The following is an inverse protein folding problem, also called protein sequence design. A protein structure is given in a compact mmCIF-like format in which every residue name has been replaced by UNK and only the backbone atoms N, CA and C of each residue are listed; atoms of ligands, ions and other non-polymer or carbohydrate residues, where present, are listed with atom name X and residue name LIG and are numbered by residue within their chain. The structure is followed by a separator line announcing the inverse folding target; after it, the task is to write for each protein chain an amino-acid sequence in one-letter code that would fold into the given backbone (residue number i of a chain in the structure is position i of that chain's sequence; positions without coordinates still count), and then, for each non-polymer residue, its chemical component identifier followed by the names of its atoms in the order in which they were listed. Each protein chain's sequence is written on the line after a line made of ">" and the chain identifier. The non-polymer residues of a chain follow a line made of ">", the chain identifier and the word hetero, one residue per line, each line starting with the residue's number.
data_IF_996341067892
#
_entry.id   IF_996341067892
#
_cell.length_a   1.000
_cell.length_b   1.000
_cell.length_c   1.000
_cell.angle_alpha   90.00
_cell.angle_beta   90.00
_cell.angle_gamma   90.00
#
_symmetry.space_group_name_H-M   'P 1'
#
loop_
_entity.id
_entity.type
_entity.pdbx_description
1 polymer ?
#
# COMPACT_ATOMS: atom_id res chain seq x y z
N UNK A 1 5.06 21.44 21.63
CA UNK A 1 5.81 20.28 20.74
C UNK A 1 4.88 20.41 19.11
N UNK A 2 5.29 20.77 17.85
CA UNK A 2 4.56 20.81 16.91
C UNK A 2 4.47 19.25 16.99
N UNK A 3 2.94 18.88 16.38
CA UNK A 3 3.12 17.09 16.16
C UNK A 3 3.25 17.12 14.97
N UNK A 4 4.37 16.17 14.35
CA UNK A 4 4.34 15.87 13.29
C UNK A 4 3.69 15.01 12.67
N UNK A 5 2.92 15.82 11.48
CA UNK A 5 1.93 15.31 10.49
C UNK A 5 2.63 14.45 9.77
N UNK A 6 2.48 12.87 9.54
CA UNK A 6 3.12 12.02 8.03
C UNK A 6 1.76 11.64 7.60
N UNK A 7 2.19 11.58 6.18
CA UNK A 7 0.80 11.18 5.08
C UNK A 7 1.31 10.27 4.89
N UNK A 8 0.79 8.82 3.98
CA UNK A 8 1.38 7.41 3.58
C UNK A 8 0.65 6.95 2.58
N UNK A 9 0.84 6.97 1.16
CA UNK A 9 0.24 6.50 0.32
C UNK A 9 0.24 5.01 0.25
N UNK A 10 -0.99 4.01 0.25
CA UNK A 10 -0.64 2.35 1.12
C UNK A 10 -1.65 2.11 0.18
N UNK A 11 -1.57 0.65 -0.07
CA UNK A 11 -2.17 -0.22 -0.66
C UNK A 11 -1.83 -1.46 -0.36
N UNK A 12 -2.56 -3.09 -0.14
CA UNK A 12 -1.94 -4.07 -0.33
C UNK A 12 -0.89 -3.97 1.53
N UNK A 13 -1.25 -5.48 1.32
CA UNK A 13 -0.62 -5.67 2.31
C UNK A 13 1.20 -5.41 2.89
N UNK A 14 1.77 -5.08 1.60
CA UNK A 14 3.08 -4.56 1.85
C UNK A 14 2.85 -2.87 2.56
N UNK A 15 2.15 -1.88 1.99
CA UNK A 15 1.23 -1.01 2.69
C UNK A 15 0.83 -0.95 4.16
N UNK A 16 0.12 -1.68 4.55
CA UNK A 16 -0.23 -2.45 5.83
C UNK A 16 1.19 -2.83 6.94
N UNK A 17 1.82 -2.80 6.22
CA UNK A 17 3.34 -3.90 7.38
C UNK A 17 3.72 -2.57 7.79
N UNK A 18 3.93 -1.25 6.31
CA UNK A 18 4.88 -0.36 6.53
C UNK A 18 4.07 0.68 7.88
N UNK A 19 2.85 0.80 7.38
CA UNK A 19 1.92 1.66 8.40
C UNK A 19 2.58 1.28 9.87
N UNK A 20 2.07 -0.21 10.19
CA UNK A 20 2.07 -0.85 11.12
C UNK A 20 3.89 -0.28 11.77
N UNK A 21 4.50 -0.96 10.72
CA UNK A 21 5.65 -0.34 11.62
C UNK A 21 5.94 1.53 11.43
N UNK A 22 5.86 1.98 11.20
CA UNK A 22 5.50 3.45 10.82
C UNK A 22 5.00 3.66 12.22
N UNK A 23 3.54 3.55 12.68
CA UNK A 23 3.00 4.33 13.68
C UNK A 23 3.94 3.56 15.55
N UNK A 24 4.85 2.39 14.86
CA UNK A 24 5.55 1.63 16.01
C UNK A 24 6.68 3.09 16.51
N UNK A 25 7.34 3.33 15.08
CA UNK A 25 8.29 3.89 15.12
C UNK A 25 8.17 5.60 15.34
N UNK A 26 7.26 6.12 15.44
CA UNK A 26 6.44 7.71 16.22
C UNK A 26 5.35 7.67 16.80
N UNK A 27 5.07 7.05 17.79
CA UNK A 27 3.28 7.09 18.05
C UNK A 27 2.95 8.20 18.87
N UNK A 28 3.80 9.35 18.89
CA UNK A 28 3.40 10.45 19.00
C UNK A 28 2.57 11.75 17.65
N UNK A 29 3.25 11.08 16.21
CA UNK A 29 3.04 11.13 15.40
C UNK A 29 1.03 11.25 15.07
N UNK A 30 0.99 12.78 14.11
CA UNK A 30 -0.08 12.21 13.52
C UNK A 30 0.02 11.70 12.30
N UNK A 31 -0.76 10.38 12.14
CA UNK A 31 -0.65 9.73 11.08
C UNK A 31 -2.26 9.32 10.34
N UNK A 32 -1.85 9.91 8.89
CA UNK A 32 -2.80 9.50 8.19
C UNK A 32 -2.57 8.98 6.74
N UNK A 33 -3.40 7.51 6.35
CA UNK A 33 -2.91 6.89 5.49
C UNK A 33 -4.10 7.44 4.57
N UNK A 34 -3.33 7.75 3.11
CA UNK A 34 -4.51 7.48 1.87
C UNK A 34 -4.12 6.06 0.98
N UNK A 35 -5.42 5.39 1.15
CA UNK A 35 -5.51 4.50 0.50
C UNK A 35 -6.29 4.11 -0.24
N UNK A 36 -5.80 2.61 -1.41
CA UNK A 36 -6.21 2.54 -2.63
C UNK A 36 -7.82 1.89 -1.99
N UNK A 37 -8.53 2.50 -3.24
CA UNK A 37 -9.93 1.63 -3.11
C UNK A 37 -10.14 1.20 -4.85
N UNK A 38 -8.90 1.53 -5.81
CA UNK A 38 -9.12 1.03 -7.22
C UNK A 38 -9.55 -0.72 -7.44
N UNK A 39 -8.95 -1.63 -6.49
CA UNK A 39 -9.04 -2.94 -6.23
C UNK A 39 -10.30 -2.97 -5.56
N UNK A 40 -11.25 -2.71 -5.12
CA UNK A 40 -12.70 -2.75 -4.13
C UNK A 40 -13.47 -3.17 -5.55
N UNK A 41 -14.56 -4.50 -5.21
CA UNK A 41 -15.31 -5.36 -6.25
C UNK A 41 -16.04 -5.45 -5.10
N UNK A 42 -17.57 -5.71 -5.86
CA UNK A 42 -18.77 -5.82 -5.68
C UNK A 42 -19.10 -7.53 -5.87
N UNK A 43 -19.03 -8.50 -5.05
CA UNK A 43 -19.80 -10.18 -4.83
C UNK A 43 -20.44 -10.18 -3.55
N UNK A 44 -21.70 -11.40 -4.56
CA UNK A 44 -22.56 -11.10 -3.65
C UNK A 44 -23.25 -10.08 -3.28
N UNK A 45 -23.46 -9.09 -4.26
CA UNK A 45 -24.12 -8.10 -3.41
C UNK A 45 -23.23 -7.08 -2.18
N UNK A 46 -22.64 -7.70 -1.72
CA UNK A 46 -21.55 -6.59 -0.95
C UNK A 46 -20.35 -6.10 -1.37
N UNK A 47 -20.39 -4.71 -1.08
CA UNK A 47 -19.18 -3.99 -1.39
C UNK A 47 -17.97 -4.67 -0.46
N UNK A 48 -16.47 -4.91 -1.15
CA UNK A 48 -15.42 -5.39 -0.91
C UNK A 48 -14.49 -4.62 -0.84
N UNK A 49 -13.72 -3.99 -0.01
CA UNK A 49 -12.84 -2.82 0.32
C UNK A 49 -11.32 -3.56 0.22
N UNK A 50 -10.46 -4.44 -0.22
CA UNK A 50 -9.59 -5.45 -0.31
C UNK A 50 -8.40 -4.92 0.90
N UNK A 51 -7.80 -3.09 0.11
CA UNK A 51 -6.69 -2.39 0.66
C UNK A 51 -7.39 -1.85 1.99
N UNK A 52 -8.34 -1.44 2.24
CA UNK A 52 -8.84 -0.55 2.95
C UNK A 52 -9.08 -1.65 4.09
N UNK A 53 -9.72 -2.82 4.08
CA UNK A 53 -10.06 -3.89 5.21
C UNK A 53 -8.86 -4.82 5.72
N UNK A 54 -7.31 -4.67 4.85
CA UNK A 54 -6.12 -5.31 5.08
C UNK A 54 -5.11 -4.28 5.81
N UNK A 55 -5.68 -2.79 5.27
CA UNK A 55 -4.91 -1.71 6.54
C UNK A 55 -5.74 -2.18 7.65
N UNK A 56 -6.55 -1.52 7.57
CA UNK A 56 -7.47 -1.30 9.04
C UNK A 56 -7.62 -2.75 10.01
N UNK A 57 -7.40 -3.79 9.45
CA UNK A 57 -7.34 -5.15 10.07
C UNK A 57 -5.42 -5.52 10.70
N UNK A 58 -4.91 -5.02 9.45
CA UNK A 58 -3.41 -5.34 10.22
C UNK A 58 -3.05 -4.14 11.61
N UNK A 59 -3.05 -2.72 11.52
CA UNK A 59 -3.59 -2.02 11.92
C UNK A 59 -4.23 -2.40 13.67
N UNK A 60 -5.36 -2.62 13.76
CA UNK A 60 -6.14 -3.06 14.27
C UNK A 60 -6.40 -4.37 15.44
N UNK A 61 -4.93 -5.32 15.17
CA UNK A 61 -4.38 -6.59 15.16
C UNK A 61 -5.23 -7.45 14.97
N UNK A 62 -6.48 -7.38 13.82
CA UNK A 62 -7.22 -8.64 13.18
C UNK A 62 -6.79 -9.04 12.34
N UNK A 63 -5.00 -8.86 11.93
CA UNK A 63 -5.53 -10.03 10.56
C UNK A 63 -4.57 -10.97 10.70
N UNK A 64 -5.41 -11.86 9.59
CA UNK A 64 -4.68 -13.17 9.68
C UNK A 64 -3.29 -13.02 9.03
N UNK A 65 -2.06 -13.61 10.57
CA UNK A 65 -0.80 -13.24 10.20
C UNK A 65 -0.42 -14.47 8.99
N UNK A 66 -0.79 -15.09 8.93
CA UNK A 66 -0.29 -15.95 7.92
C UNK A 66 -0.65 -16.15 6.31
N UNK A 67 -1.56 -15.45 6.01
CA UNK A 67 -2.16 -15.39 5.22
C UNK A 67 -1.85 -13.88 4.43
N UNK A 68 -1.70 -12.74 5.74
CA UNK A 68 -1.32 -11.57 5.29
C UNK A 68 -2.27 -10.52 4.77
N UNK A 69 -3.64 -11.44 4.92
CA UNK A 69 -5.44 -10.81 4.38
C UNK A 69 -6.36 -11.26 4.90
N UNK A 70 -7.65 -10.59 4.64
CA UNK A 70 -8.51 -11.27 5.91
C UNK A 70 -8.23 -11.55 6.88
N UNK A 71 -9.40 -12.14 7.84
CA UNK A 71 -9.50 -11.66 9.49
C UNK A 71 -8.94 -12.82 10.15
N UNK A 72 -8.28 -13.05 11.23
CA UNK A 72 -7.18 -14.23 11.90
C UNK A 72 -8.95 -15.15 12.58
N UNK A 73 -8.78 -16.49 12.89
CA UNK A 73 -9.37 -17.16 13.50
C UNK A 73 -10.62 -17.15 12.12
N UNK A 74 -10.70 -16.74 11.07
CA UNK A 74 -12.04 -17.19 10.09
C UNK A 74 -12.49 -19.06 9.63
N UNK A 75 -13.83 -18.92 9.90
CA UNK A 75 -14.42 -19.94 9.38
C UNK A 75 -14.89 -19.52 7.62
N UNK A 76 -15.51 -20.82 6.99
CA UNK A 76 -15.99 -20.57 5.78
C UNK A 76 -16.97 -21.26 5.50
N UNK A 77 -17.81 -20.98 6.45
CA UNK A 77 -19.52 -22.03 6.18
C UNK A 77 -20.08 -21.51 4.74
N UNK A 78 -20.03 -19.82 5.24
CA UNK A 78 -21.00 -18.83 4.21
C UNK A 78 -20.36 -19.65 3.10
N UNK A 79 -19.17 -19.06 2.80
CA UNK A 79 -18.75 -19.99 1.38
C UNK A 79 -19.22 -21.55 1.24
N UNK A 80 -19.18 -22.19 2.11
CA UNK A 80 -20.12 -23.73 1.69
C UNK A 80 -20.84 -23.55 1.22
N UNK A 81 -21.98 -22.93 1.92
CA UNK A 81 -23.58 -22.55 2.06
C UNK A 81 -23.40 -22.18 0.01
N UNK A 82 -22.96 -20.60 0.17
CA UNK A 82 -23.12 -19.65 -1.50
C UNK A 82 -22.82 -21.45 -2.80
N UNK A 83 -22.02 -22.12 -2.18
CA UNK A 83 -20.69 -22.76 -3.34
C UNK A 83 -22.22 -24.26 -3.74
N UNK A 84 -22.72 -24.23 -2.41
CA UNK A 84 -23.88 -25.51 -2.61
C UNK A 84 -25.18 -25.13 -3.41
N UNK A 85 -25.57 -23.59 -2.97
CA UNK A 85 -26.25 -23.19 -4.03
C UNK A 85 -26.36 -22.44 -5.56
N UNK A 86 -24.74 -23.00 -5.78
CA UNK A 86 -24.26 -22.61 -7.33
C UNK A 86 -24.46 -20.95 -7.89
N UNK A 87 -24.06 -20.27 -6.25
CA UNK A 87 -24.16 -19.21 -6.32
C UNK A 87 -22.41 -18.50 -6.44
N UNK A 88 -22.30 -17.59 -7.38
CA UNK A 88 -21.31 -17.61 -8.17
C UNK A 88 -20.75 -15.68 -7.72
N UNK A 89 -19.23 -15.31 -7.70
CA UNK A 89 -18.38 -16.53 -8.05
C UNK A 89 -17.57 -17.00 -6.56
N UNK A 90 -17.08 -17.98 -6.91
CA UNK A 90 -16.37 -18.95 -6.10
C UNK A 90 -15.12 -18.55 -5.54
N UNK A 91 -14.14 -17.85 -6.51
CA UNK A 91 -13.06 -18.14 -6.94
C UNK A 91 -12.94 -16.93 -5.60
N UNK A 92 -13.47 -16.02 -5.11
CA UNK A 92 -12.84 -15.07 -4.11
C UNK A 92 -13.70 -15.45 -2.58
N UNK A 93 -12.55 -15.99 -1.91
CA UNK A 93 -12.66 -16.42 -0.29
C UNK A 93 -13.28 -14.79 0.76
N UNK A 94 -14.55 -15.05 1.29
CA UNK A 94 -15.24 -14.41 2.17
C UNK A 94 -14.93 -15.13 3.09
N UNK A 95 -14.37 -15.13 4.22
CA UNK A 95 -14.09 -15.35 5.73
C UNK A 95 -15.84 -14.50 6.54
N UNK A 96 -16.36 -15.76 7.27
CA UNK A 96 -17.29 -15.60 7.70
C UNK A 96 -17.62 -14.48 8.80
N UNK A 97 -16.22 -14.06 9.40
CA UNK A 97 -15.98 -12.97 10.28
C UNK A 97 -16.06 -11.75 8.93
N UNK A 98 -15.37 -11.74 8.41
CA UNK A 98 -14.54 -10.45 6.79
C UNK A 98 -16.14 -10.39 6.87
N UNK A 99 -16.82 -11.25 6.60
CA UNK A 99 -18.84 -11.09 5.87
C UNK A 99 -19.42 -9.37 6.78
N UNK A 100 -19.08 -9.69 7.94
CA UNK A 100 -19.50 -8.71 8.76
C UNK A 100 -19.26 -7.29 8.13
N UNK A 101 -17.74 -6.99 8.45
CA UNK A 101 -17.71 -5.75 7.53
C UNK A 101 -18.02 -5.53 6.52
N UNK A 102 -18.19 -6.59 5.81
CA UNK A 102 -18.95 -6.23 4.13
C UNK A 102 -20.27 -5.86 4.27
N UNK A 103 -20.69 -6.49 5.33
CA UNK A 103 -22.39 -6.15 5.29
C UNK A 103 -22.42 -4.72 6.22
N UNK A 104 -21.82 -4.42 7.19
CA UNK A 104 -22.12 -3.24 7.62
C UNK A 104 -21.81 -2.19 6.75
N UNK A 105 -20.73 -2.31 5.76
CA UNK A 105 -20.27 -1.21 5.06
C UNK A 105 -21.37 -1.11 3.67
N UNK A 106 -22.13 -2.32 3.21
CA UNK A 106 -22.64 -2.26 2.13
C UNK A 106 -24.10 -1.17 2.07
N UNK A 107 -24.72 -1.57 3.51
CA UNK A 107 -25.32 -1.56 4.47
C UNK A 107 -25.63 0.27 4.66
N UNK A 108 -24.43 0.81 5.22
CA UNK A 108 -24.41 2.19 5.46
C UNK A 108 -24.03 3.07 3.58
N UNK A 109 -23.20 1.95 2.70
CA UNK A 109 -23.68 2.49 1.44
C UNK A 109 -24.35 3.26 0.79
N UNK A 110 -25.59 1.85 1.08
CA UNK A 110 -26.70 1.52 0.79
C UNK A 110 -28.15 2.81 0.82
N UNK A 111 -27.55 3.16 2.28
CA UNK A 111 -27.73 4.17 3.48
C UNK A 111 -27.45 5.80 2.72
N UNK A 112 -26.72 5.84 1.57
CA UNK A 112 -26.34 7.11 1.21
C UNK A 112 -25.02 7.66 1.89
N UNK A 113 -24.24 7.05 3.05
CA UNK A 113 -22.77 7.37 3.48
C UNK A 113 -22.26 7.13 2.91
N UNK A 114 -21.28 8.54 2.01
CA UNK A 114 -19.99 8.10 1.87
C UNK A 114 -18.92 7.31 2.03
N UNK A 115 -18.12 6.54 1.59
CA UNK A 115 -16.89 5.24 1.72
C UNK A 115 -16.10 6.21 3.07
N UNK A 116 -15.89 7.29 2.88
CA UNK A 116 -14.79 7.83 3.93
C UNK A 116 -15.77 8.27 5.03
N UNK A 117 -16.84 8.22 5.32
CA UNK A 117 -17.36 8.28 6.25
C UNK A 117 -17.92 6.66 7.15
N UNK A 118 -18.40 5.51 5.96
CA UNK A 118 -17.90 4.06 6.46
C UNK A 118 -16.68 3.75 6.48
N UNK A 119 -15.76 4.28 6.07
CA UNK A 119 -14.56 4.04 6.65
C UNK A 119 -13.73 4.03 7.85
N UNK A 120 -14.05 5.60 8.38
CA UNK A 120 -14.47 6.26 9.82
C UNK A 120 -14.68 5.16 10.72
N UNK A 121 -15.91 5.16 10.27
CA UNK A 121 -17.27 3.78 11.69
C UNK A 121 -16.77 2.81 11.95
N UNK A 122 -16.07 2.05 10.28
CA UNK A 122 -15.54 0.82 9.90
C UNK A 122 -14.44 0.93 11.26
N UNK A 123 -13.60 1.89 11.31
CA UNK A 123 -12.38 2.16 11.89
C UNK A 123 -12.39 2.68 13.75
N UNK A 124 -13.37 2.85 13.55
CA UNK A 124 -13.88 3.30 15.57
C UNK A 124 -13.72 1.95 16.15
N UNK A 125 -14.33 0.69 15.61
CA UNK A 125 -13.95 -0.87 16.04
C UNK A 125 -12.66 -1.37 16.36
N UNK A 126 -11.80 -0.82 15.35
CA UNK A 126 -10.54 -1.85 15.49
C UNK A 126 -9.41 -0.67 16.05
N UNK A 127 -9.41 0.60 16.30
CA UNK A 127 -8.80 1.52 16.55
C UNK A 127 -7.39 1.62 16.22
N UNK A 128 -7.40 2.02 14.74
CA UNK A 128 -6.02 1.65 14.14
C UNK A 128 -5.09 2.73 14.43
N UNK A 129 -5.15 3.71 15.54
CA UNK A 129 -4.07 4.57 15.14
C UNK A 129 -3.77 5.20 14.18
N UNK A 130 -4.51 4.82 13.35
CA UNK A 130 -4.24 5.65 12.18
C UNK A 130 -5.59 6.52 11.42
N UNK A 131 -5.68 7.51 10.88
CA UNK A 131 -6.65 7.96 10.30
C UNK A 131 -6.47 7.58 8.59
N UNK A 132 -7.56 6.59 9.00
CA UNK A 132 -7.47 5.87 7.29
C UNK A 132 -8.76 6.73 6.57
N UNK A 133 -8.13 7.17 4.92
CA UNK A 133 -8.89 7.48 4.25
C UNK A 133 -8.99 7.06 2.91
N UNK A 134 -9.93 6.60 2.26
CA UNK A 134 -10.09 6.12 1.21
C UNK A 134 -9.35 7.52 -0.27
N UNK A 135 -9.03 7.16 -0.74
CA UNK A 135 -8.35 7.78 -2.22
C UNK A 135 -9.80 8.64 -2.60
N UNK A 136 -10.78 8.17 -2.36
CA UNK A 136 -12.15 8.70 -2.91
C UNK A 136 -12.96 8.41 -2.59
N UNK A 137 -14.61 8.73 -2.56
CA UNK A 137 -15.43 8.39 -2.14
C UNK A 137 -16.37 7.75 -3.59
N UNK A 138 -16.09 8.03 -4.84
CA UNK A 138 -16.85 7.59 -6.10
C UNK A 138 -16.29 6.19 -6.03
N UNK A 139 -16.88 5.74 -7.02
CA UNK A 139 -16.53 3.89 -7.63
C UNK A 139 -15.35 4.16 -8.58
N UNK A 140 -14.33 3.61 -8.95
CA UNK A 140 -13.36 3.56 -9.37
C UNK A 140 -12.81 2.37 -8.95
N UNK A 141 -12.85 1.46 -10.25
CA UNK A 141 -11.95 0.35 -10.06
C UNK A 141 -10.82 0.34 -11.35
N UNK A 142 -10.55 -0.86 -11.03
CA UNK A 142 -9.02 -1.15 -11.99
C UNK A 142 -9.13 -2.16 -12.86
N UNK A 143 -8.85 -2.00 -13.76
CA UNK A 143 -9.26 -3.18 -14.79
C UNK A 143 -8.57 -3.52 -15.63
N UNK A 144 -8.19 -4.64 -15.98
CA UNK A 144 -7.09 -5.23 -16.99
C UNK A 144 -7.29 -5.63 -17.99
N UNK A 145 -6.51 -4.79 -18.95
CA UNK A 145 -7.15 -5.78 -20.29
C UNK A 145 -6.01 -6.92 -20.89
N UNK A 146 -6.78 -8.07 -21.58
CA UNK A 146 -5.93 -8.99 -21.45
C UNK A 146 -6.50 -9.31 -22.77
N UNK A 147 -5.86 -10.50 -23.40
CA UNK A 147 -6.02 -10.89 -24.64
C UNK A 147 -7.25 -12.29 -24.27
N UNK A 148 -8.29 -12.39 -24.80
CA UNK A 148 -9.11 -14.09 -24.54
C UNK A 148 -8.62 -15.39 -25.60
N UNK A 149 -8.30 -16.08 -24.47
CA UNK A 149 -7.53 -16.90 -24.92
C UNK A 149 -8.15 -17.91 -26.07
N UNK A 150 -9.43 -18.07 -26.15
CA UNK A 150 -10.14 -18.28 -27.20
C UNK A 150 -10.29 -17.78 -28.80
N UNK A 151 -10.69 -16.28 -28.38
CA UNK A 151 -10.45 -15.53 -29.76
C UNK A 151 -9.85 -14.75 -29.97
N UNK A 152 -8.86 -14.34 -28.94
CA UNK A 152 -7.74 -13.36 -29.38
C UNK A 152 -8.24 -11.89 -29.42
N UNK A 153 -9.20 -11.74 -28.66
CA UNK A 153 -9.67 -10.69 -28.83
C UNK A 153 -9.47 -9.43 -27.54
N UNK A 154 -8.71 -8.27 -27.66
CA UNK A 154 -9.06 -7.92 -26.18
C UNK A 154 -10.59 -7.51 -25.09
N UNK A 155 -10.15 -7.94 -23.88
CA UNK A 155 -11.50 -7.99 -23.05
C UNK A 155 -10.80 -7.02 -21.75
N UNK A 156 -11.86 -6.40 -21.32
CA UNK A 156 -11.18 -5.83 -19.92
C UNK A 156 -11.69 -6.60 -18.76
N UNK A 157 -11.08 -7.29 -17.82
CA UNK A 157 -11.65 -8.19 -16.75
C UNK A 157 -11.05 -7.15 -15.57
N UNK A 158 -11.84 -7.79 -14.26
CA UNK A 158 -11.89 -6.96 -12.97
C UNK A 158 -10.50 -7.00 -12.48
N UNK A 159 -10.09 -5.91 -11.81
CA UNK A 159 -8.38 -6.70 -11.33
C UNK A 159 -8.02 -7.76 -10.18
N UNK A 160 -8.93 -7.93 -9.43
CA UNK A 160 -9.38 -9.27 -8.50
C UNK A 160 -9.36 -10.43 -9.10
N UNK A 161 -10.26 -10.28 -10.14
CA UNK A 161 -10.48 -11.75 -10.97
C UNK A 161 -9.17 -11.99 -11.75
N UNK A 162 -8.52 -11.00 -12.47
CA UNK A 162 -7.66 -11.05 -13.21
C UNK A 162 -5.77 -11.71 -12.37
N UNK A 163 -6.28 -11.11 -11.01
CA UNK A 163 -5.43 -11.38 -9.82
C UNK A 163 -5.72 -12.85 -9.22
N UNK A 164 -6.69 -13.29 -8.77
CA UNK A 164 -7.29 -14.23 -7.77
C UNK A 164 -7.66 -15.40 -8.60
N UNK A 165 -8.63 -15.36 -9.27
CA UNK A 165 -9.06 -16.48 -9.95
C UNK A 165 -8.06 -16.76 -11.25
N UNK A 166 -7.64 -16.09 -11.79
CA UNK A 166 -6.82 -16.14 -13.00
C UNK A 166 -5.25 -15.96 -12.78
N UNK A 167 -4.90 -15.90 -11.56
CA UNK A 167 -3.20 -15.48 -10.51
C UNK A 167 -2.68 -14.84 -11.56
N UNK A 168 -2.64 -14.18 -12.03
CA UNK A 168 -2.03 -12.76 -13.51
C UNK A 168 -1.31 -13.89 -14.31
N UNK A 169 -2.24 -15.03 -14.51
CA UNK A 169 -1.61 -15.54 -15.93
C UNK A 169 -1.49 -14.95 -17.38
N UNK A 170 -3.03 -14.76 -17.40
CA UNK A 170 -3.49 -13.78 -18.61
C UNK A 170 -2.56 -12.95 -18.64
N UNK A 171 -1.67 -12.28 -19.61
CA UNK A 171 -0.57 -11.37 -20.28
C UNK A 171 -1.78 -10.17 -20.46
N UNK A 172 -0.90 -9.03 -19.13
CA UNK A 172 -1.85 -7.96 -19.49
C UNK A 172 -1.47 -7.16 -20.36
N UNK A 173 -1.51 -6.22 -20.79
CA UNK A 173 -2.19 -4.79 -21.99
C UNK A 173 -2.27 -3.54 -21.74
N UNK A 174 -2.80 -3.60 -20.55
CA UNK A 174 -3.01 -2.45 -20.05
C UNK A 174 -3.67 -2.38 -18.72
N UNK A 175 -4.22 -1.70 -17.60
CA UNK A 175 -4.42 -1.23 -16.60
C UNK A 175 -5.41 -0.10 -16.69
N UNK A 176 -6.66 -0.04 -16.50
CA UNK A 176 -7.38 1.11 -17.09
C UNK A 176 -8.50 1.13 -15.56
N UNK A 177 -8.65 2.03 -15.04
CA UNK A 177 -9.44 2.77 -14.11
C UNK A 177 -10.76 3.47 -14.44
N UNK A 178 -11.53 2.36 -14.23
CA UNK A 178 -13.05 2.73 -14.82
C UNK A 178 -13.38 3.26 -13.89
N UNK A 179 -14.51 4.53 -14.34
CA UNK A 179 -14.98 5.90 -13.31
C UNK A 179 -13.84 7.08 -12.38
N UNK A 180 -12.60 6.94 -12.96
CA UNK A 180 -11.93 7.97 -12.11
C UNK A 180 -11.60 8.91 -12.88
N UNK A 181 -12.25 9.39 -14.38
CA UNK A 181 -12.32 10.87 -14.49
C UNK A 181 -13.21 11.61 -14.24
N UNK A 182 -14.11 10.99 -13.59
CA UNK A 182 -15.35 11.60 -12.40
C UNK A 182 -14.96 12.03 -11.30
N UNK A 183 -14.19 10.76 -10.88
CA UNK A 183 -13.62 11.05 -9.13
C UNK A 183 -13.02 12.23 -8.83
N UNK A 184 -13.01 12.20 -7.40
CA UNK A 184 -12.67 13.80 -6.76
C UNK A 184 -12.30 12.81 -5.34
N UNK A 185 -10.13 13.64 -4.91
CA UNK A 185 -10.44 12.71 -3.46
C UNK A 185 -11.19 13.00 -2.72
N UNK A 186 -11.08 12.24 -1.77
CA UNK A 186 -12.19 11.92 -0.73
C UNK A 186 -11.68 13.00 0.10
N UNK A 187 -13.00 13.67 0.83
CA UNK A 187 -12.85 14.37 2.09
C UNK A 187 -11.42 14.32 3.27
N UNK A 188 -10.23 15.34 3.92
CA UNK A 188 -10.15 15.23 4.16
C UNK A 188 -8.32 15.40 3.34
N UNK A 189 -8.36 14.49 2.47
CA UNK A 189 -7.22 13.82 1.88
C UNK A 189 -6.18 15.32 0.96
N UNK A 190 -6.69 16.13 0.62
CA UNK A 190 -6.20 17.46 0.04
C UNK A 190 -5.56 18.03 0.99
N UNK A 191 -6.48 17.92 2.15
CA UNK A 191 -5.70 18.94 3.60
C UNK A 191 -4.91 18.27 4.35
N UNK A 192 -4.97 16.95 4.19
CA UNK A 192 -4.03 16.41 4.55
C UNK A 192 -2.31 16.24 3.74
N UNK A 193 -2.43 16.62 2.42
CA UNK A 193 -1.05 16.78 1.97
C UNK A 193 -0.49 18.07 2.07
N UNK A 194 -1.67 19.26 2.10
CA UNK A 194 -1.47 20.75 2.42
C UNK A 194 -1.00 20.41 3.86
N UNK A 195 -1.24 20.01 4.99
CA UNK A 195 -0.76 19.84 6.61
C UNK A 195 0.85 19.17 6.84
N UNK A 196 0.81 17.80 5.48
CA UNK A 196 2.28 16.72 5.85
C UNK A 196 3.09 17.61 5.94
N UNK A 197 4.25 17.30 7.08
CA UNK A 197 5.66 17.46 7.14
C UNK A 197 6.69 16.40 6.57
N UNK A 198 5.86 15.49 6.12
CA UNK A 198 6.44 14.23 5.36
C UNK A 198 5.44 13.80 4.70
N UNK A 199 5.76 13.13 3.44
CA UNK A 199 4.84 12.10 2.17
C UNK A 199 5.42 10.71 2.32
N UNK A 200 4.91 10.06 2.73
CA UNK A 200 5.34 8.52 2.49
C UNK A 200 4.81 7.81 1.44
N UNK A 201 5.66 7.44 0.61
CA UNK A 201 5.07 6.31 -0.78
C UNK A 201 5.80 5.02 0.09
N UNK A 202 4.53 4.29 0.80
CA UNK A 202 4.80 2.55 1.30
C UNK A 202 5.28 2.22 -0.31
N UNK A 203 5.91 0.73 0.28
CA UNK A 203 6.00 -0.10 -0.60
C UNK A 203 5.12 -1.35 -0.94
N UNK A 204 3.74 -0.26 -2.35
CA UNK A 204 3.05 -0.71 -2.36
C UNK A 204 3.26 -0.81 -4.22
N UNK A 205 2.45 -1.34 -4.89
CA UNK A 205 2.50 -1.67 -5.80
C UNK A 205 2.27 -0.39 -6.45
N UNK A 206 3.10 0.32 -7.56
CA UNK A 206 3.57 1.56 -8.36
C UNK A 206 2.33 1.72 -9.18
N UNK A 207 2.22 0.24 -9.68
CA UNK A 207 0.88 0.98 -10.79
C UNK A 207 -0.82 0.77 -10.29
N UNK A 208 -0.52 -0.20 -9.89
CA UNK A 208 -2.41 -0.46 -9.00
C UNK A 208 -2.71 -0.22 -8.05
N UNK A 209 -1.43 0.44 -6.98
CA UNK A 209 -2.19 0.99 -5.81
C UNK A 209 -1.51 2.27 -6.03
N UNK A 210 -0.10 2.67 -5.97
CA UNK A 210 0.60 4.45 -5.91
C UNK A 210 -0.38 4.93 -6.97
N UNK A 211 0.35 4.65 -8.20
CA UNK A 211 -0.53 5.29 -9.70
C UNK A 211 -2.02 4.91 -9.27
N UNK A 212 -2.93 4.20 -8.71
CA UNK A 212 -4.42 4.14 -8.91
C UNK A 212 -5.37 5.51 -8.01
N UNK A 213 -3.94 5.55 -6.78
CA UNK A 213 -4.63 6.75 -6.08
C UNK A 213 -4.10 8.34 -6.85
N UNK A 214 -2.83 8.22 -7.26
CA UNK A 214 -3.00 9.13 -7.69
C UNK A 214 -3.00 9.31 -9.64
N UNK A 215 -4.09 8.79 -9.78
CA UNK A 215 -4.80 8.71 -11.13
C UNK A 215 -6.09 9.92 -10.72
N UNK A 216 -6.69 9.55 -9.31
CA UNK A 216 -7.77 10.16 -9.45
C UNK A 216 -7.56 11.73 -9.26
N UNK A 217 -8.52 12.40 -9.74
CA UNK A 217 -7.92 13.98 -10.29
C UNK A 217 -7.63 14.75 -9.47
N UNK A 218 -6.47 15.90 -9.57
CA UNK A 218 -6.39 16.34 -7.94
C UNK A 218 -5.33 15.89 -7.34
N UNK A 219 -5.35 14.61 -7.03
CA UNK A 219 -4.41 13.99 -6.26
C UNK A 219 -2.55 14.08 -6.37
N UNK A 220 -2.16 13.74 -7.09
CA UNK A 220 -1.15 14.11 -8.11
C UNK A 220 -0.85 15.59 -8.04
N UNK A 221 -1.61 16.40 -7.87
CA UNK A 221 -1.25 17.90 -8.05
C UNK A 221 -1.25 18.45 -6.57
N UNK A 222 -2.19 18.04 -5.50
CA UNK A 222 -2.37 17.67 -4.10
C UNK A 222 -0.38 17.41 -3.40
N UNK A 223 0.00 16.35 -4.18
CA UNK A 223 0.83 15.77 -3.84
C UNK A 223 1.82 16.67 -4.28
N UNK A 224 2.27 17.04 -5.05
CA UNK A 224 3.16 17.90 -5.76
C UNK A 224 3.86 18.85 -4.69
N UNK A 225 1.97 19.85 -4.41
CA UNK A 225 1.69 21.02 -3.44
C UNK A 225 2.48 20.94 -2.55
N UNK A 226 2.45 19.75 -1.69
CA UNK A 226 2.78 19.47 -0.02
C UNK A 226 3.90 20.09 0.56
N UNK A 227 4.53 20.70 1.73
CA UNK A 227 5.36 21.45 1.85
C UNK A 227 6.32 20.67 2.52
N UNK A 228 5.71 19.01 3.03
CA UNK A 228 6.85 17.97 3.52
C UNK A 228 7.50 17.26 2.19
N UNK A 229 8.44 16.64 2.50
CA UNK A 229 9.10 16.19 1.31
C UNK A 229 8.54 14.58 1.26
N UNK A 230 8.77 14.63 -0.04
CA UNK A 230 8.10 13.39 -0.52
C UNK A 230 9.24 12.39 -0.73
N UNK A 231 8.97 10.72 0.44
CA UNK A 231 10.10 9.86 0.90
C UNK A 231 9.37 8.45 -0.08
N UNK A 232 9.77 7.96 -1.19
CA UNK A 232 9.26 6.69 -1.45
C UNK A 232 10.29 5.29 -1.27
N UNK A 233 9.76 4.29 -0.72
CA UNK A 233 10.34 2.94 -0.42
C UNK A 233 10.17 1.84 -1.51
N UNK A 234 11.16 1.09 -2.27
CA UNK A 234 11.01 0.32 -3.49
C UNK A 234 10.53 -0.74 -3.20
N UNK A 235 9.61 -1.36 -3.95
CA UNK A 235 9.05 -2.39 -3.81
C UNK A 235 9.70 -3.46 -4.19
N UNK A 236 10.74 -3.39 -4.77
CA UNK A 236 11.90 -4.49 -5.72
C UNK A 236 12.57 -4.35 -4.86
N UNK A 237 13.06 -5.83 -4.45
CA UNK A 237 14.47 -6.49 -3.21
C UNK A 237 15.25 -7.29 -4.23
N UNK A 238 16.82 -7.05 -4.80
CA UNK A 238 17.54 -7.67 -5.53
C UNK A 238 16.81 -8.00 -6.96
N UNK A 239 16.29 -7.28 -7.24
CA UNK A 239 15.29 -7.43 -8.36
C UNK A 239 14.02 -8.46 -8.54
N UNK A 240 13.53 -8.23 -7.49
CA UNK A 240 12.26 -9.39 -7.20
C UNK A 240 11.23 -8.48 -6.35
N UNK A 241 10.17 -8.84 -6.58
CA UNK A 241 9.27 -8.55 -5.75
C UNK A 241 9.11 -9.59 -5.06
N UNK A 242 9.21 -8.49 -3.91
CA UNK A 242 9.12 -9.72 -1.89
C UNK A 242 7.27 -9.99 -1.95
N UNK A 243 6.66 -9.51 -2.49
CA UNK A 243 4.69 -9.55 -1.89
C UNK A 243 3.89 -8.95 -3.51
N UNK A 244 2.97 -9.58 -4.02
CA UNK A 244 2.04 -8.90 -4.96
C UNK A 244 2.89 -9.58 -6.07
N UNK A 245 2.44 -8.43 -7.36
CA UNK A 245 2.55 -8.98 -8.48
C UNK A 245 2.95 -7.49 -9.58
N UNK A 246 4.17 -6.73 -9.25
CA UNK A 246 4.79 -5.61 -9.40
C UNK A 246 5.37 -5.50 -10.78
N UNK A 247 5.87 -7.18 -10.62
CA UNK A 247 6.57 -8.00 -11.92
C UNK A 247 5.60 -8.01 -13.18
N UNK A 248 4.28 -7.84 -12.83
CA UNK A 248 3.49 -8.35 -14.00
C UNK A 248 3.01 -6.77 -14.12
N UNK A 249 2.98 -5.96 -13.67
CA UNK A 249 2.47 -4.71 -14.06
C UNK A 249 3.64 -3.77 -14.12
N UNK A 250 4.53 -3.80 -13.81
CA UNK A 250 5.27 -2.95 -14.60
C UNK A 250 6.08 -2.83 -15.80
N UNK A 251 6.23 -3.97 -16.29
CA UNK A 251 6.54 -3.83 -18.33
C UNK A 251 5.42 -3.37 -18.79
N UNK A 252 4.49 -3.45 -18.39
CA UNK A 252 2.96 -3.08 -19.07
C UNK A 252 3.13 -1.42 -19.38
N UNK A 253 3.71 -1.12 -18.58
CA UNK A 253 3.86 0.63 -18.65
C UNK A 253 5.68 0.94 -19.19
N UNK A 254 6.04 -0.40 -19.89
CA UNK A 254 7.58 -0.07 -20.54
C UNK A 254 8.41 0.59 -19.50
N UNK A 255 8.30 -0.44 -17.68
CA UNK A 255 8.94 0.12 -16.59
C UNK A 255 10.34 -1.20 -16.43
N UNK A 256 11.12 -1.13 -15.91
CA UNK A 256 11.92 -1.77 -15.77
C UNK A 256 11.55 -2.62 -13.90
N UNK A 257 12.05 -3.67 -13.93
CA UNK A 257 11.65 -4.64 -12.87
C UNK A 257 12.40 -4.31 -12.04
N UNK A 258 12.93 -3.36 -11.53
CA UNK A 258 14.38 -2.99 -10.38
C UNK A 258 13.87 -1.60 -9.48
N UNK A 259 14.68 -1.52 -8.59
CA UNK A 259 14.47 -0.65 -7.62
C UNK A 259 14.89 0.62 -8.27
N UNK A 260 15.77 1.21 -9.53
CA UNK A 260 15.48 1.85 -10.43
C UNK A 260 14.94 2.25 -11.18
N UNK A 261 14.18 1.30 -11.86
CA UNK A 261 13.23 1.71 -12.86
C UNK A 261 11.90 1.73 -12.63
N UNK A 262 11.83 1.75 -10.76
CA UNK A 262 10.44 2.02 -10.20
C UNK A 262 10.68 3.48 -9.62
N UNK A 263 12.25 4.06 -9.16
CA UNK A 263 12.60 5.23 -8.31
C UNK A 263 12.44 6.41 -9.84
N UNK A 264 12.87 5.92 -11.09
CA UNK A 264 12.90 6.55 -12.19
C UNK A 264 11.44 6.42 -13.17
N UNK A 265 10.53 5.66 -12.85
CA UNK A 265 9.31 5.60 -13.36
C UNK A 265 8.37 6.72 -12.37
N UNK A 266 8.86 6.81 -11.11
CA UNK A 266 7.97 8.32 -10.07
C UNK A 266 8.85 9.30 -10.21
N UNK A 267 10.50 9.46 -10.61
CA UNK A 267 10.54 10.90 -11.08
C UNK A 267 11.03 11.60 -9.76
N UNK A 268 12.29 12.78 -10.57
CA UNK A 268 12.25 13.58 -9.19
C UNK A 268 10.94 14.99 -8.57
N UNK A 269 11.20 15.39 -7.87
CA UNK A 269 9.81 16.19 -8.11
C UNK A 269 10.40 17.57 -8.42
N UNK A 270 11.44 17.69 -8.31
CA UNK A 270 12.19 18.53 -9.15
C UNK A 270 12.18 19.20 -10.35
N UNK A 271 12.13 17.86 -10.61
CA UNK A 271 11.51 17.83 -12.64
C UNK A 271 10.22 17.37 -12.65
N UNK A 272 9.13 17.65 -12.35
CA UNK A 272 8.02 17.27 -12.36
C UNK A 272 7.62 15.93 -12.02
N UNK A 273 8.43 15.12 -11.44
CA UNK A 273 7.97 13.40 -10.95
C UNK A 273 7.47 13.95 -9.31
N UNK A 274 8.01 12.53 -8.48
CA UNK A 274 7.09 12.32 -6.98
C UNK A 274 7.93 13.02 -5.84
N UNK A 275 9.45 12.18 -6.22
CA UNK A 275 10.39 11.92 -5.40
C UNK A 275 11.11 13.06 -4.95
N UNK A 276 11.32 13.42 -3.66
CA UNK A 276 12.59 14.03 -2.95
C UNK A 276 14.06 13.36 -2.41
N UNK A 277 13.22 11.91 -2.42
CA UNK A 277 14.40 10.94 -1.89
C UNK A 277 13.75 9.44 -2.16
N UNK A 278 14.40 8.59 -2.16
CA UNK A 278 14.35 7.15 -2.86
C UNK A 278 15.04 5.87 -1.83
N UNK A 279 13.89 4.93 -1.18
CA UNK A 279 15.06 3.91 -0.52
C UNK A 279 14.78 2.67 -1.25
N UNK A 280 16.03 1.98 -0.95
CA UNK A 280 16.37 1.06 -2.02
C UNK A 280 17.09 0.11 -0.79
N UNK A 281 16.68 -1.68 -1.28
CA UNK A 281 17.28 -2.13 -0.56
C UNK A 281 19.40 -2.59 -0.28
N UNK A 282 19.61 -2.99 0.95
CA UNK A 282 20.89 -3.02 0.82
C UNK A 282 21.46 -3.81 0.23
N UNK A 283 22.31 -3.32 -1.24
CA UNK A 283 22.83 -4.10 -1.80
C UNK A 283 21.99 -3.87 -3.50
N UNK A 284 21.09 -3.04 -3.42
CA UNK A 284 20.44 -3.06 -4.71
C UNK A 284 21.36 -1.58 -5.04
N UNK A 285 21.53 -1.35 -6.15
CA UNK A 285 21.86 0.11 -7.06
C UNK A 285 20.94 0.90 -7.55
N UNK A 286 20.98 2.04 -7.48
CA UNK A 286 19.82 2.80 -8.01
C UNK A 286 20.46 3.69 -8.75
N UNK A 287 20.10 4.62 -9.78
CA UNK A 287 20.70 5.73 -10.70
C UNK A 287 19.16 6.34 -10.91
N UNK A 288 18.68 7.43 -10.01
CA UNK A 288 17.34 8.22 -10.27
C UNK A 288 18.30 9.87 -10.05
N UNK A 289 17.86 10.55 -11.27
CA UNK A 289 18.66 11.53 -11.75
C UNK A 289 18.07 12.55 -10.45
N UNK A 290 18.72 13.26 -9.75
CA UNK A 290 18.09 14.66 -8.97
C UNK A 290 17.32 13.54 -7.99
N UNK A 291 16.80 12.41 -7.34
CA UNK A 291 16.54 12.47 -6.35
C UNK A 291 18.06 12.00 -5.36
N UNK A 292 17.62 11.76 -3.79
CA UNK A 292 18.43 11.35 -2.97
C UNK A 292 18.37 9.96 -2.68
N UNK A 293 19.43 9.16 -3.28
CA UNK A 293 18.94 7.58 -3.19
C UNK A 293 19.96 7.27 -1.88
N UNK A 294 18.71 6.19 -1.07
CA UNK A 294 19.86 5.67 -0.25
C UNK A 294 19.41 4.06 0.13
N UNK A 295 20.33 3.45 0.45
CA UNK A 295 20.44 1.96 0.68
C UNK A 295 19.99 1.60 1.97
N UNK A 296 19.42 0.69 2.36
CA UNK A 296 18.57 0.44 3.92
C UNK A 296 18.19 -1.10 3.82
N UNK A 297 17.97 -1.61 4.89
CA UNK A 297 17.10 -3.06 4.50
C UNK A 297 15.19 -2.50 4.44
N UNK A 298 15.21 -3.34 3.47
CA UNK A 298 14.17 -3.21 3.36
C UNK A 298 13.07 -4.37 3.75
N UNK A 299 13.52 -5.28 3.70
CA UNK A 299 12.56 -6.40 4.67
C UNK A 299 11.69 -6.29 5.52
N UNK A 300 10.84 -6.19 5.42
CA UNK A 300 9.30 -6.16 6.70
C UNK A 300 9.67 -7.59 7.50
N UNK A 301 10.58 -8.20 8.19
CA UNK A 301 10.73 -9.54 8.42
C UNK A 301 10.38 -9.26 9.94
N UNK A 302 10.57 -8.57 10.88
CA UNK A 302 9.98 -8.73 11.87
C UNK A 302 9.78 -7.30 12.45
N UNK A 303 8.67 -7.10 13.38
CA UNK A 303 8.34 -5.74 13.86
C UNK A 303 9.22 -4.42 14.03
N UNK A 304 10.68 -5.18 14.50
CA UNK A 304 11.62 -4.09 14.95
C UNK A 304 12.20 -3.82 13.92
N UNK A 305 12.38 -4.82 12.40
CA UNK A 305 13.40 -4.57 11.29
C UNK A 305 12.27 -3.41 10.58
N UNK A 306 10.63 -3.95 10.83
CA UNK A 306 9.75 -2.76 9.72
C UNK A 306 9.65 -1.24 10.49
N UNK A 307 10.12 -1.31 11.77
CA UNK A 307 10.02 -0.21 12.61
C UNK A 307 11.27 0.87 12.37
N UNK A 308 12.34 -0.04 12.06
CA UNK A 308 13.62 0.86 11.54
C UNK A 308 13.17 0.79 10.41
N UNK A 309 13.04 0.32 9.34
CA UNK A 309 12.84 0.93 7.84
C UNK A 309 11.71 2.27 7.98
N UNK A 310 10.54 2.16 8.80
CA UNK A 310 10.08 3.30 8.81
C UNK A 310 10.81 4.42 9.53
N UNK A 311 11.84 4.65 10.71
CA UNK A 311 12.94 5.06 10.93
C UNK A 311 13.55 5.59 9.77
N UNK A 312 14.39 4.84 8.84
CA UNK A 312 15.32 5.06 8.00
C UNK A 312 14.24 5.91 6.61
N UNK A 313 13.09 6.05 6.59
CA UNK A 313 12.36 6.29 6.01
C UNK A 313 12.16 7.92 6.50
N UNK A 314 11.64 8.34 7.76
CA UNK A 314 11.30 9.39 8.12
C UNK A 314 13.22 10.53 8.46
N UNK A 315 13.77 9.86 8.33
CA UNK A 315 15.01 10.40 8.36
C UNK A 315 15.56 10.58 7.13
N UNK A 316 15.30 10.15 5.97
CA UNK A 316 15.15 10.73 4.53
C UNK A 316 14.05 11.93 4.77
N UNK A 317 12.99 12.10 4.91
CA UNK A 317 12.06 13.01 4.97
C UNK A 317 12.52 14.38 5.75
N UNK A 318 13.11 14.30 6.98
CA UNK A 318 13.99 15.23 7.79
C UNK A 318 15.37 15.70 6.58
N UNK A 319 16.35 14.71 6.01
CA UNK A 319 16.86 15.64 5.47
C UNK A 319 18.52 15.39 6.35
N UNK A 320 18.66 14.72 7.09
CA UNK A 320 19.41 14.29 7.73
C UNK A 320 20.65 12.92 7.30
N UNK A 321 21.78 13.06 7.96
CA UNK A 321 22.68 12.26 7.71
C UNK A 321 21.92 10.89 8.76
N UNK A 322 21.98 9.76 8.04
CA UNK A 322 21.70 8.54 8.57
C UNK A 322 22.76 8.21 9.78
N UNK A 323 22.33 8.09 11.03
CA UNK A 323 23.38 7.91 12.22
C UNK A 323 23.59 6.26 11.63
N UNK A 324 24.71 5.61 11.13
CA UNK A 324 24.82 4.37 11.03
C UNK A 324 24.81 3.80 12.28
N UNK A 325 23.98 2.04 12.14
CA UNK A 325 23.64 1.77 13.26
C UNK A 325 25.17 1.19 13.70
N UNK A 326 25.10 1.36 15.17
CA UNK A 326 25.80 0.94 16.54
C UNK A 326 26.46 -0.20 15.86
N UNK A 327 27.66 -0.35 15.30
CA UNK A 327 28.74 -1.29 14.99
C UNK A 327 28.20 -2.26 15.94
N UNK A 328 27.48 -3.29 15.97
CA UNK A 328 27.44 -5.04 16.61
C UNK A 328 29.13 -5.05 17.75
N UNK A 329 29.11 -4.66 18.61
CA UNK A 329 30.29 -5.00 19.22
C UNK A 329 31.04 -6.04 19.10
N UNK A 330 32.56 -5.21 18.87
CA UNK A 330 33.71 -5.69 19.29
C UNK A 330 33.83 -6.42 20.36
N UNK A 331 33.52 -8.16 20.63
CA UNK A 331 33.98 -8.68 21.64
C UNK A 331 35.14 -8.00 22.14
N UNK A 332 35.53 -7.55 23.03
CA UNK A 332 36.72 -7.15 23.62
C UNK A 332 37.37 -8.90 23.97
N UNK A 333 38.63 -9.36 23.63
CA UNK A 333 39.23 -10.42 24.41
C UNK A 333 39.81 -9.60 25.66
N UNK A 334 39.57 -10.84 26.51
CA UNK A 334 40.29 -10.07 28.14
C UNK A 334 41.76 -10.71 27.55
N UNK A 335 42.38 -9.12 28.26
CA UNK A 335 43.50 -9.17 28.29
C UNK A 335 44.33 -10.16 29.33
N UNK A 336 45.27 -10.76 28.62
CA UNK A 336 46.06 -11.51 29.37
C UNK A 336 47.00 -10.63 30.46
N UNK A 337 46.61 -11.31 31.72
CA UNK A 337 47.72 -10.34 32.96
C UNK A 337 48.58 -11.17 32.81
N UNK A 338 49.53 -10.37 33.05
CA UNK A 338 51.30 -11.07 33.46
C UNK A 338 51.18 -11.78 34.80
N UNK A 339 51.64 -12.91 34.73
CA UNK A 339 52.38 -13.40 36.29
C UNK A 339 53.65 -12.41 36.49
N UNK A 340 53.39 -11.93 37.79
CA UNK A 340 54.70 -11.80 38.61
C UNK A 340 54.10 -11.62 39.79
#
# INVERSE_FOLDING_TARGET
>A
MSFVHIVVLAGGVGGARFLAGLRSAVPDARLTAVVNTGDDVTLHGLRICPDLDTVMYTLGGGIDPERGWGRAGESWTVRAELAAYGAEPTWFGLGDRDLATHLVRTRMLDAGYPLSQVTAALADRWQPGVELLPMTDQRVETHVVVADPATGRQQAVHFQEWWVRHRAEPEARAFVQVGVDAAKPAPGVAEAFAAADAVLLAPSNPVVSVGTILGVPGLREALLATPGRVVGVSPIVSGAVVRGMADRCLPVLGVEVSAEGVGRHYGARSAGGLLDAWLVHTGDAADVPAVAVRAVPLLMSSPEATAALARATLDAAVGGPLCPPPLAGSRRDPEERPDD
#
